data_IF_216396931073
#
_entry.id   IF_216396931073
#
_cell.length_a   1.000
_cell.length_b   1.000
_cell.length_c   1.000
_cell.angle_alpha   90.00
_cell.angle_beta   90.00
_cell.angle_gamma   90.00
#
_symmetry.space_group_name_H-M   'P 1'
#
loop_
_entity.id
_entity.type
_entity.pdbx_description
1 polymer ?
#
# COMPACT_ATOMS: atom_id res chain seq x y z
N UNK A 1 0.77 9.11 16.80
CA UNK A 1 1.58 9.73 17.31
C UNK A 1 1.86 8.86 18.25
N UNK A 2 1.44 7.54 18.51
CA UNK A 2 1.80 6.23 19.32
C UNK A 2 2.69 5.14 18.82
N UNK A 3 2.70 4.82 17.60
CA UNK A 3 3.18 4.12 16.58
C UNK A 3 4.46 4.64 16.15
N UNK A 4 5.07 5.69 15.87
CA UNK A 4 6.30 6.17 15.75
C UNK A 4 7.27 6.13 16.45
N UNK A 5 6.57 6.50 18.09
CA UNK A 5 7.60 6.37 19.09
C UNK A 5 7.78 4.93 19.48
N UNK A 6 6.58 4.09 19.17
CA UNK A 6 6.77 2.56 19.50
C UNK A 6 7.65 2.43 18.56
N UNK A 7 8.02 2.37 16.76
CA UNK A 7 8.86 1.97 16.27
C UNK A 7 10.19 2.27 16.46
N UNK A 8 10.65 3.59 16.90
CA UNK A 8 11.72 3.64 17.32
C UNK A 8 12.25 3.05 18.43
N UNK A 9 11.49 2.86 19.92
CA UNK A 9 11.68 2.57 20.64
C UNK A 9 12.12 0.73 20.57
N UNK A 10 11.38 0.61 19.53
CA UNK A 10 11.38 -1.57 19.19
C UNK A 10 12.42 -0.77 18.66
N UNK A 11 13.24 -0.15 17.34
CA UNK A 11 14.40 -0.09 16.78
C UNK A 11 15.51 0.02 17.90
N UNK A 12 15.64 0.98 19.26
CA UNK A 12 16.37 1.69 20.18
C UNK A 12 16.28 0.11 21.11
N UNK A 13 15.61 -0.58 21.04
CA UNK A 13 15.60 -1.86 21.64
C UNK A 13 16.20 -2.39 21.46
N UNK A 14 15.90 -2.69 20.05
CA UNK A 14 16.92 -4.34 19.04
C UNK A 14 18.33 -3.80 18.96
N UNK A 15 18.88 -2.35 18.85
CA UNK A 15 20.01 -2.31 18.93
C UNK A 15 20.59 -2.72 20.38
N UNK A 16 20.51 -2.31 21.40
CA UNK A 16 20.76 -2.37 23.18
C UNK A 16 20.42 -3.78 23.44
N UNK A 17 19.45 -4.48 22.42
CA UNK A 17 19.70 -6.54 23.27
C UNK A 17 20.71 -6.82 22.11
N UNK A 18 21.05 -6.36 21.01
CA UNK A 18 22.49 -6.67 19.94
C UNK A 18 23.45 -6.07 20.72
N UNK A 19 23.68 -5.17 21.60
CA UNK A 19 24.91 -4.66 21.85
C UNK A 19 25.05 -5.38 23.64
N UNK A 20 24.06 -5.83 24.02
CA UNK A 20 24.17 -6.80 25.23
C UNK A 20 24.80 -8.09 24.93
N UNK A 21 24.13 -8.67 24.02
CA UNK A 21 24.74 -10.01 23.70
C UNK A 21 25.98 -10.27 23.45
N UNK A 22 26.81 -8.72 22.70
CA UNK A 22 28.32 -8.78 22.91
C UNK A 22 29.07 -8.44 24.07
N UNK A 23 28.57 -7.76 24.81
CA UNK A 23 28.82 -7.49 26.13
C UNK A 23 27.42 -7.30 27.16
N UNK A 24 27.91 -8.66 27.95
CA UNK A 24 27.23 -8.80 29.11
C UNK A 24 27.02 -7.89 30.07
N UNK A 25 26.07 -7.52 31.17
CA UNK A 25 26.55 -6.21 32.43
C UNK A 25 25.05 -7.41 33.34
N UNK A 26 24.96 -6.82 34.35
CA UNK A 26 24.14 -7.29 35.33
C UNK A 26 22.96 -7.00 35.27
N UNK A 27 22.28 -6.42 34.10
CA UNK A 27 21.32 -5.72 34.23
C UNK A 27 19.98 -6.20 33.33
N UNK A 28 18.63 -6.26 33.53
CA UNK A 28 17.45 -7.03 33.21
C UNK A 28 17.96 -7.65 31.68
N UNK A 29 18.18 -6.68 30.38
CA UNK A 29 17.96 -7.44 29.16
C UNK A 29 19.35 -7.98 29.17
N UNK A 30 20.02 -8.56 29.76
CA UNK A 30 21.36 -9.46 30.05
C UNK A 30 20.80 -10.79 30.31
N UNK A 31 19.78 -10.37 31.45
CA UNK A 31 18.89 -11.51 32.10
C UNK A 31 18.14 -12.41 31.27
N UNK A 32 17.45 -11.87 30.27
CA UNK A 32 16.29 -11.76 29.58
C UNK A 32 17.08 -12.63 28.06
N UNK A 33 17.83 -12.02 27.36
CA UNK A 33 19.19 -12.81 26.97
C UNK A 33 19.79 -13.84 27.26
N UNK A 34 19.97 -14.22 28.60
CA UNK A 34 20.86 -15.69 29.17
C UNK A 34 19.25 -15.95 29.10
N UNK A 35 18.48 -15.62 29.33
CA UNK A 35 16.97 -17.18 29.51
C UNK A 35 16.61 -17.49 27.82
N UNK A 36 16.81 -16.43 27.07
CA UNK A 36 16.93 -17.03 25.71
C UNK A 36 17.57 -18.01 25.09
N UNK A 37 19.08 -18.12 25.57
CA UNK A 37 19.77 -19.25 25.07
C UNK A 37 20.16 -20.29 26.31
N UNK A 38 19.46 -20.14 27.24
CA UNK A 38 19.35 -21.27 28.54
C UNK A 38 18.69 -22.52 28.43
N UNK A 39 18.96 -23.42 28.82
CA UNK A 39 17.89 -25.07 28.31
C UNK A 39 16.77 -24.74 29.09
N UNK A 40 15.89 -24.88 28.14
CA UNK A 40 14.60 -25.39 28.33
C UNK A 40 13.77 -26.30 28.22
N UNK A 41 12.77 -26.54 29.19
CA UNK A 41 11.84 -28.04 29.24
C UNK A 41 11.63 -28.45 27.70
N UNK A 42 11.37 -29.63 27.60
CA UNK A 42 11.29 -30.14 25.90
C UNK A 42 9.32 -30.14 26.13
N UNK A 43 9.37 -29.21 24.69
CA UNK A 43 7.74 -28.74 24.49
C UNK A 43 7.50 -27.70 24.62
N UNK A 44 8.55 -26.52 24.76
CA UNK A 44 8.28 -24.88 24.79
C UNK A 44 9.47 -24.42 23.31
N UNK A 45 8.81 -23.67 22.81
CA UNK A 45 9.38 -23.31 21.63
C UNK A 45 10.82 -21.96 22.25
N UNK A 46 11.60 -21.96 21.79
CA UNK A 46 12.61 -20.80 22.10
C UNK A 46 12.01 -19.59 22.09
N UNK A 47 12.11 -18.41 22.60
CA UNK A 47 11.78 -17.05 22.69
C UNK A 47 12.80 -16.65 21.11
N UNK A 48 12.08 -16.97 20.30
CA UNK A 48 12.75 -15.46 18.59
C UNK A 48 13.24 -14.50 19.15
N UNK A 49 14.06 -13.82 17.89
CA UNK A 49 14.89 -12.51 18.14
C UNK A 49 13.62 -11.68 18.80
N UNK A 50 12.31 -11.29 17.50
CA UNK A 50 11.48 -10.55 17.69
C UNK A 50 10.84 -10.44 18.92
N UNK A 51 10.36 -11.85 19.38
CA UNK A 51 9.91 -12.04 21.01
C UNK A 51 10.08 -11.39 22.34
N UNK A 52 11.62 -11.47 22.17
CA UNK A 52 12.22 -11.01 22.93
C UNK A 52 12.72 -9.51 22.81
N UNK A 53 12.59 -9.24 21.68
CA UNK A 53 12.18 -7.37 21.19
C UNK A 53 10.86 -7.09 22.00
N UNK A 54 9.68 -7.55 21.44
CA UNK A 54 8.51 -7.53 21.92
C UNK A 54 8.26 -7.44 23.20
N UNK A 55 8.72 -8.61 24.10
CA UNK A 55 8.60 -8.74 25.19
C UNK A 55 9.61 -7.62 26.53
N UNK A 56 10.57 -7.28 25.68
CA UNK A 56 11.33 -5.66 26.18
C UNK A 56 10.89 -4.62 26.11
N UNK A 57 10.17 -4.33 24.83
CA UNK A 57 9.11 -3.17 24.64
C UNK A 57 8.06 -3.14 26.22
N UNK A 58 7.52 -4.54 25.91
CA UNK A 58 6.28 -4.59 26.80
C UNK A 58 6.60 -4.31 28.09
N UNK A 59 7.73 -4.73 28.54
CA UNK A 59 8.28 -4.47 30.05
C UNK A 59 8.68 -3.02 30.06
N UNK A 60 9.05 -1.93 29.09
CA UNK A 60 9.72 -0.68 29.53
C UNK A 60 8.58 0.08 29.31
N UNK A 61 7.01 -0.23 28.70
CA UNK A 61 5.75 0.51 28.58
C UNK A 61 4.92 0.31 30.20
N UNK A 62 5.10 -0.83 30.37
CA UNK A 62 4.72 -1.56 31.93
C UNK A 62 5.32 -0.82 32.84
N UNK A 63 7.30 -0.17 32.68
CA UNK A 63 7.29 0.58 33.34
C UNK A 63 7.02 2.40 33.40
N UNK A 64 6.85 2.55 32.20
CA UNK A 64 6.51 3.90 31.87
C UNK A 64 4.75 4.72 31.68
N UNK A 65 4.58 3.75 31.62
CA UNK A 65 2.62 4.18 31.48
C UNK A 65 2.41 4.29 33.47
N UNK A 66 3.34 3.74 34.29
CA UNK A 66 2.69 4.18 35.66
C UNK A 66 3.41 5.20 36.13
N UNK A 67 3.71 6.50 35.56
CA UNK A 67 4.21 7.86 35.46
C UNK A 67 4.15 8.87 34.48
N UNK A 68 3.70 8.91 33.75
CA UNK A 68 3.94 9.98 32.37
C UNK A 68 2.03 9.98 32.06
N UNK A 69 1.18 9.66 32.99
CA UNK A 69 -0.45 10.33 32.66
C UNK A 69 -1.08 11.73 32.98
N UNK A 70 0.00 12.85 33.16
CA UNK A 70 0.16 13.99 33.67
C UNK A 70 -0.04 15.04 32.19
N UNK A 71 0.18 15.10 31.21
CA UNK A 71 0.33 16.00 30.02
C UNK A 71 0.21 16.25 28.51
N UNK A 72 -0.85 16.54 28.13
CA UNK A 72 -1.80 16.56 26.86
C UNK A 72 -1.19 17.94 26.20
N UNK A 73 -1.39 17.56 24.41
CA UNK A 73 -1.77 18.57 23.67
C UNK A 73 -1.21 19.49 22.92
N UNK A 74 -1.81 19.46 21.39
CA UNK A 74 -1.66 20.67 20.24
C UNK A 74 -0.26 20.58 19.32
N UNK A 75 -0.51 20.24 17.91
CA UNK A 75 -1.07 21.04 16.90
C UNK A 75 -0.95 20.33 15.49
N UNK A 76 -2.16 20.40 14.61
CA UNK A 76 -2.17 20.57 12.89
C UNK A 76 -1.54 21.57 12.33
N UNK A 77 -0.91 20.75 11.12
CA UNK A 77 -1.14 22.11 10.03
C UNK A 77 -0.59 21.16 8.56
N UNK A 78 -1.39 22.06 7.44
CA UNK A 78 -1.11 21.60 6.06
C UNK A 78 -0.65 22.11 4.86
N UNK A 79 -0.33 21.55 4.07
CA UNK A 79 0.70 21.54 2.95
C UNK A 79 -0.11 21.01 1.87
N UNK A 80 -1.11 22.82 0.90
CA UNK A 80 -1.03 22.87 -0.28
C UNK A 80 0.49 23.59 -1.80
N UNK A 81 0.58 23.26 -2.24
CA UNK A 81 1.51 24.11 -3.52
C UNK A 81 1.15 24.72 -4.54
N UNK A 82 1.60 25.67 -5.60
CA UNK A 82 0.39 26.42 -5.93
C UNK A 82 1.40 26.06 -7.37
N UNK A 83 0.38 26.34 -8.44
CA UNK A 83 0.86 26.87 -10.12
C UNK A 83 2.10 28.17 -10.26
N UNK A 84 2.66 28.49 -11.38
CA UNK A 84 2.98 29.33 -11.85
C UNK A 84 3.27 28.97 -13.54
N UNK A 85 2.00 29.68 -14.12
CA UNK A 85 2.59 30.08 -15.28
C UNK A 85 3.46 30.11 -16.24
N UNK A 86 3.65 29.57 -17.16
CA UNK A 86 4.68 30.18 -18.66
C UNK A 86 4.26 29.54 -19.87
N UNK A 87 3.79 30.23 -20.98
CA UNK A 87 3.98 30.32 -22.71
C UNK A 87 4.54 29.39 -23.43
N UNK A 88 3.64 28.74 -24.18
CA UNK A 88 3.95 27.92 -25.40
C UNK A 88 4.77 28.56 -26.27
N UNK A 89 5.36 27.43 -27.35
CA UNK A 89 5.59 27.68 -28.19
C UNK A 89 4.91 26.21 -29.43
N UNK A 90 4.63 26.76 -30.58
CA UNK A 90 3.77 25.96 -31.80
C UNK A 90 4.74 25.02 -32.37
N UNK A 91 5.14 24.16 -32.28
CA UNK A 91 5.32 23.34 -33.89
C UNK A 91 4.86 22.26 -34.15
N UNK A 92 4.49 21.83 -35.15
CA UNK A 92 3.50 20.84 -36.00
C UNK A 92 3.91 19.41 -35.49
N UNK A 93 2.54 18.59 -35.07
CA UNK A 93 3.07 16.49 -34.88
C UNK A 93 3.08 16.69 -36.56
N UNK A 94 3.65 15.24 -36.63
CA UNK A 94 3.57 14.73 -37.62
C UNK A 94 2.11 13.14 -37.10
N UNK A 95 1.27 13.51 -38.05
CA UNK A 95 0.67 12.59 -38.43
C UNK A 95 0.38 10.67 -38.12
N UNK A 96 0.63 10.37 -37.24
CA UNK A 96 -0.13 8.61 -37.32
C UNK A 96 -0.80 8.03 -36.26
N UNK A 97 -2.13 8.42 -37.36
CA UNK A 97 -3.26 7.33 -37.88
C UNK A 97 -2.85 5.91 -37.32
N UNK A 98 -2.81 5.11 -36.77
CA UNK A 98 -2.60 3.47 -36.25
C UNK A 98 -2.16 3.21 -35.04
N UNK A 99 -3.35 2.97 -34.32
CA UNK A 99 -3.23 1.84 -33.15
C UNK A 99 -4.57 2.07 -32.52
N UNK A 100 -6.04 2.42 -33.09
CA UNK A 100 -7.25 2.58 -32.68
C UNK A 100 -7.64 0.61 -32.24
N UNK A 101 -6.96 0.43 -30.88
CA UNK A 101 -7.49 -1.02 -30.58
C UNK A 101 -8.29 -0.64 -29.41
N UNK A 102 -9.33 -1.49 -29.34
CA UNK A 102 -10.74 -1.39 -29.05
C UNK A 102 -10.45 -1.64 -27.61
N UNK A 103 -11.13 -0.90 -26.53
CA UNK A 103 -11.63 -1.24 -25.37
C UNK A 103 -12.61 -0.25 -24.62
N UNK A 104 -13.61 0.26 -25.62
CA UNK A 104 -15.07 0.89 -25.30
C UNK A 104 -15.76 -0.13 -25.04
N UNK A 105 -16.06 -1.07 -23.29
CA UNK A 105 -16.91 -1.86 -22.97
C UNK A 105 -17.18 -1.29 -21.85
N UNK A 106 -18.56 -0.34 -22.40
CA UNK A 106 -19.58 0.35 -21.46
C UNK A 106 -19.51 -1.38 -20.14
N UNK A 107 -19.41 -0.71 -19.32
CA UNK A 107 -19.21 -2.01 -17.68
C UNK A 107 -20.65 -2.64 -17.80
N UNK A 108 -20.74 -4.08 -18.13
CA UNK A 108 -22.17 -4.56 -17.42
C UNK A 108 -22.74 -4.25 -16.64
N UNK A 109 -24.22 -3.77 -16.73
CA UNK A 109 -24.70 -2.91 -15.50
C UNK A 109 -24.72 -3.56 -14.47
N UNK A 110 -24.99 -5.10 -14.25
CA UNK A 110 -24.68 -6.06 -13.04
C UNK A 110 -23.14 -5.82 -12.42
N UNK A 111 -21.95 -5.63 -12.87
CA UNK A 111 -20.98 -5.10 -12.00
C UNK A 111 -20.90 -3.73 -11.15
N UNK A 112 -21.53 -2.81 -11.99
CA UNK A 112 -21.74 -1.43 -10.92
C UNK A 112 -23.01 -1.96 -9.76
N UNK A 113 -24.03 -3.07 -10.10
CA UNK A 113 -25.03 -3.67 -8.74
C UNK A 113 -24.43 -4.18 -7.89
N UNK A 114 -23.56 -4.70 -8.19
CA UNK A 114 -21.97 -5.65 -7.28
C UNK A 114 -21.27 -4.38 -6.33
N UNK A 115 -21.28 -3.44 -7.22
CA UNK A 115 -20.39 -2.53 -6.31
C UNK A 115 -20.97 -1.91 -5.48
N UNK A 116 -22.42 -0.87 -5.98
CA UNK A 116 -23.61 -0.71 -5.33
C UNK A 116 -23.92 -1.36 -4.25
N UNK A 117 -23.64 -2.41 -4.04
CA UNK A 117 -23.80 -3.51 -3.17
C UNK A 117 -22.97 -3.46 -1.80
N UNK A 118 -21.95 -3.32 -2.45
CA UNK A 118 -20.56 -3.34 -1.89
C UNK A 118 -20.25 -2.09 -0.56
N UNK A 119 -20.39 -1.28 -1.14
CA UNK A 119 -20.30 -0.24 -0.62
C UNK A 119 -21.44 0.39 0.28
N UNK A 120 -21.72 0.69 1.18
CA UNK A 120 -22.52 1.43 1.87
C UNK A 120 -22.36 2.40 1.71
N UNK A 121 -23.53 3.37 1.31
CA UNK A 121 -23.99 5.09 1.65
C UNK A 121 -22.92 5.52 2.11
N UNK A 122 -23.23 5.17 3.79
CA UNK A 122 -22.70 6.11 5.18
C UNK A 122 -21.33 6.24 5.17
N UNK A 123 -20.09 5.32 4.40
CA UNK A 123 -19.30 4.87 4.32
C UNK A 123 -18.35 5.55 3.07
N UNK A 124 -19.65 5.74 2.26
CA UNK A 124 -18.87 6.33 0.68
C UNK A 124 -18.62 8.01 0.78
N UNK A 125 -17.56 8.49 0.31
CA UNK A 125 -17.07 9.43 -0.33
C UNK A 125 -18.00 9.93 -1.40
N UNK A 126 -18.33 11.24 -1.64
CA UNK A 126 -18.43 11.50 -3.04
C UNK A 126 -18.69 11.15 -4.10
N UNK A 127 -19.08 10.38 -4.86
CA UNK A 127 -18.54 10.25 -6.22
C UNK A 127 -17.79 11.38 -7.35
N UNK A 128 -16.59 11.40 -8.08
CA UNK A 128 -15.91 11.95 -9.09
C UNK A 128 -16.75 12.69 -9.83
N UNK A 129 -17.56 12.24 -10.58
CA UNK A 129 -18.48 12.39 -11.71
C UNK A 129 -17.71 12.67 -12.93
N UNK A 130 -18.24 12.53 -14.22
CA UNK A 130 -17.95 12.42 -15.23
C UNK A 130 -16.49 13.59 -15.80
N UNK A 131 -16.93 14.63 -15.32
CA UNK A 131 -16.19 15.97 -15.42
C UNK A 131 -14.80 15.85 -14.68
N UNK A 132 -15.13 15.58 -13.67
CA UNK A 132 -13.43 15.58 -12.81
C UNK A 132 -12.55 13.98 -13.21
N UNK A 133 -13.42 13.73 -13.50
CA UNK A 133 -12.84 12.17 -14.10
C UNK A 133 -12.04 11.83 -15.67
N UNK A 134 -12.57 12.70 -16.63
CA UNK A 134 -12.07 13.05 -17.63
C UNK A 134 -11.00 14.23 -17.65
N UNK A 135 -11.43 15.54 -16.46
CA UNK A 135 -9.80 16.20 -16.52
C UNK A 135 -9.24 15.36 -15.72
N UNK A 136 -9.04 14.36 -14.89
CA UNK A 136 -7.55 13.56 -14.31
C UNK A 136 -6.78 12.69 -15.32
N UNK A 137 -7.95 11.71 -16.33
CA UNK A 137 -7.47 11.40 -17.45
C UNK A 137 -6.36 11.94 -18.08
N UNK A 138 -7.49 13.27 -18.58
CA UNK A 138 -6.41 13.88 -19.70
C UNK A 138 -5.03 14.32 -18.77
N UNK A 139 -4.91 15.16 -17.63
CA UNK A 139 -4.15 15.04 -17.00
C UNK A 139 -2.89 14.60 -16.85
N UNK A 140 -3.07 13.29 -17.09
CA UNK A 140 -2.05 11.80 -16.59
C UNK A 140 -2.34 10.99 -17.67
N UNK A 141 -2.63 11.40 -19.10
CA UNK A 141 -2.54 10.44 -20.52
C UNK A 141 -2.92 9.50 -19.86
N UNK A 142 -4.01 8.49 -19.20
CA UNK A 142 -4.56 7.78 -18.95
C UNK A 142 -5.97 7.63 -18.92
N UNK A 143 -6.60 6.38 -19.55
CA UNK A 143 -8.08 6.27 -19.39
C UNK A 143 -8.22 4.89 -18.40
N UNK A 144 -8.44 5.05 -17.02
CA UNK A 144 -8.70 4.79 -16.49
C UNK A 144 -9.73 3.30 -16.58
N UNK A 145 -9.28 1.57 -15.83
CA UNK A 145 -10.12 0.16 -16.37
C UNK A 145 -11.32 0.21 -15.84
N UNK A 146 -12.43 0.20 -17.24
CA UNK A 146 -13.27 -0.18 -16.51
C UNK A 146 -13.90 -1.63 -15.67
N UNK A 147 -14.33 -1.88 -14.70
CA UNK A 147 -15.37 -0.94 -14.02
C UNK A 147 -15.04 0.04 -13.33
N UNK A 148 -13.45 0.18 -12.47
CA UNK A 148 -13.61 1.42 -11.55
C UNK A 148 -13.36 2.54 -12.21
N UNK A 149 -13.50 3.00 -13.02
CA UNK A 149 -13.59 4.28 -13.95
C UNK A 149 -15.43 4.53 -13.83
N UNK A 150 -16.37 3.61 -14.41
CA UNK A 150 -17.84 3.86 -13.99
C UNK A 150 -17.85 4.55 -12.29
N UNK A 151 -17.34 3.24 -11.12
CA UNK A 151 -17.86 3.12 -9.59
C UNK A 151 -17.33 4.64 -9.44
N UNK A 152 -15.87 5.16 -9.92
CA UNK A 152 -15.77 6.49 -9.28
C UNK A 152 -16.62 7.58 -9.49
N UNK A 153 -16.98 7.19 -11.08
CA UNK A 153 -17.92 8.47 -11.59
C UNK A 153 -19.02 8.87 -10.61
N UNK A 154 -19.52 7.17 -10.88
CA UNK A 154 -21.08 7.29 -10.26
C UNK A 154 -21.37 6.72 -8.88
N UNK A 155 -20.62 5.90 -7.95
CA UNK A 155 -20.79 5.27 -6.96
C UNK A 155 -20.24 6.00 -5.94
N UNK A 156 -19.00 6.58 -5.79
CA UNK A 156 -17.98 7.09 -4.77
C UNK A 156 -16.61 7.03 -5.18
N UNK A 157 -15.79 8.33 -4.89
CA UNK A 157 -14.36 8.58 -4.95
C UNK A 157 -13.75 8.14 -3.79
N UNK A 158 -13.62 6.78 -3.45
CA UNK A 158 -13.16 6.43 -1.73
C UNK A 158 -14.23 6.13 -0.70
N UNK A 159 -13.91 5.09 0.05
CA UNK A 159 -14.92 4.49 1.11
C UNK A 159 -13.90 4.47 2.14
N UNK A 160 -13.91 4.73 3.51
CA UNK A 160 -13.30 3.95 4.86
C UNK A 160 -13.97 3.11 5.45
N UNK A 161 -14.72 2.46 4.06
CA UNK A 161 -15.28 0.54 4.34
C UNK A 161 -14.68 0.19 2.67
N UNK A 162 -13.90 -1.31 2.91
CA UNK A 162 -13.74 -1.81 1.54
C UNK A 162 -12.97 -3.14 1.45
N UNK A 163 -11.98 -3.23 0.68
CA UNK A 163 -11.23 -4.52 0.54
C UNK A 163 -9.37 -4.47 1.41
N UNK A 164 -9.23 -2.64 1.51
CA UNK A 164 -7.94 -2.82 1.91
C UNK A 164 -8.79 -2.35 3.43
N UNK A 165 -7.54 -3.14 4.79
CA UNK A 165 -7.88 -3.27 5.69
C UNK A 165 -7.46 -1.90 6.85
N UNK A 166 -7.17 -1.23 6.30
CA UNK A 166 -6.77 0.22 7.37
C UNK A 166 -7.07 1.47 6.49
N UNK A 167 -8.53 2.02 6.68
CA UNK A 167 -8.70 3.13 6.17
C UNK A 167 -9.41 2.99 5.03
N UNK A 168 -9.93 1.65 4.11
CA UNK A 168 -10.79 1.67 3.43
C UNK A 168 -9.61 1.63 1.93
N UNK A 169 -10.87 2.22 0.74
CA UNK A 169 -10.70 2.87 -0.69
C UNK A 169 -10.09 4.35 -0.49
N UNK A 170 -8.94 4.04 -0.76
CA UNK A 170 -8.67 5.79 -0.90
C UNK A 170 -9.56 6.30 -2.30
N UNK A 171 -9.34 7.78 -2.11
CA UNK A 171 -9.36 8.04 -3.13
C UNK A 171 -8.99 8.45 -4.41
N UNK A 172 -9.14 8.55 -5.66
CA UNK A 172 -8.51 8.62 -6.99
C UNK A 172 -6.97 9.51 -6.79
N UNK A 173 -6.18 8.97 -6.82
CA UNK A 173 -4.40 9.54 -7.05
C UNK A 173 -4.07 9.85 -4.93
N UNK A 174 -4.53 9.92 -4.58
CA UNK A 174 -4.18 9.62 -3.12
C UNK A 174 -3.36 8.63 -3.28
N UNK A 175 -2.56 8.70 -1.99
CA UNK A 175 -1.92 7.96 -1.11
C UNK A 175 -1.06 7.55 0.21
N UNK A 176 -1.34 6.21 1.10
CA UNK A 176 -1.21 5.91 2.43
C UNK A 176 -0.12 6.63 2.73
N UNK A 177 -0.13 7.17 4.48
CA UNK A 177 0.91 8.06 4.56
C UNK A 177 2.49 7.00 4.95
N UNK A 178 2.53 5.81 4.39
CA UNK A 178 3.51 4.73 4.36
C UNK A 178 4.36 4.57 3.31
N UNK A 179 3.50 5.28 2.24
CA UNK A 179 3.83 5.07 0.38
C UNK A 179 5.19 5.58 0.61
N UNK A 180 5.83 4.60 -0.69
CA UNK A 180 7.43 4.59 -0.49
C UNK A 180 7.57 6.01 -1.25
N UNK A 181 8.39 7.36 -1.35
CA UNK A 181 8.86 8.05 -1.88
C UNK A 181 9.75 8.38 -2.68
N UNK A 182 9.45 7.73 -4.05
CA UNK A 182 10.41 7.32 -4.95
C UNK A 182 10.22 8.00 -6.13
N UNK A 183 9.45 8.89 -6.02
CA UNK A 183 9.37 9.94 -7.41
C UNK A 183 7.89 10.43 -7.82
N UNK A 184 7.95 10.85 -9.05
CA UNK A 184 6.56 11.10 -9.77
C UNK A 184 5.84 10.12 -9.64
N UNK A 185 4.45 9.42 -9.59
CA UNK A 185 3.72 8.33 -10.50
C UNK A 185 2.97 8.51 -11.48
N UNK A 186 3.05 7.68 -12.53
CA UNK A 186 2.71 7.51 -13.90
C UNK A 186 1.94 6.66 -14.28
N UNK A 187 0.60 6.71 -13.97
CA UNK A 187 -0.14 5.50 -14.00
C UNK A 187 -0.33 5.47 -15.70
N UNK A 188 -0.01 6.26 -16.94
CA UNK A 188 0.31 5.79 -18.17
C UNK A 188 1.43 5.55 -18.69
N UNK A 189 2.13 5.06 -18.00
CA UNK A 189 3.15 4.07 -18.94
C UNK A 189 3.33 2.59 -18.00
N UNK A 190 3.26 1.83 -18.79
CA UNK A 190 2.73 0.39 -18.72
C UNK A 190 3.68 0.20 -17.39
N UNK A 191 2.82 -1.13 -16.62
CA UNK A 191 3.61 -1.41 -15.27
C UNK A 191 4.06 -2.44 -15.65
N UNK A 192 5.41 -2.74 -15.11
CA UNK A 192 6.42 -3.43 -15.63
C UNK A 192 6.37 -5.39 -14.88
N UNK A 193 5.37 -5.56 -14.65
CA UNK A 193 5.00 -7.04 -14.45
C UNK A 193 3.96 -7.54 -14.59
N UNK A 194 4.53 -8.72 -15.45
CA UNK A 194 3.63 -9.58 -15.73
C UNK A 194 3.02 -11.37 -15.17
N UNK A 195 4.08 -11.03 -14.12
CA UNK A 195 3.89 -12.45 -12.97
C UNK A 195 4.38 -11.71 -11.70
N UNK A 196 4.32 -12.72 -11.05
CA UNK A 196 4.74 -12.86 -9.32
C UNK A 196 5.71 -12.46 -9.44
N UNK A 197 6.87 -11.09 -8.45
CA UNK A 197 8.12 -10.92 -8.21
C UNK A 197 8.58 -11.10 -6.79
N UNK A 198 8.86 -11.98 -5.91
CA UNK A 198 9.16 -11.95 -4.80
C UNK A 198 10.57 -11.05 -5.13
N UNK A 199 10.98 -10.61 -3.29
CA UNK A 199 12.52 -10.29 -3.17
C UNK A 199 13.32 -11.21 -2.73
N UNK A 200 13.27 -11.95 -2.20
CA UNK A 200 14.09 -13.07 -1.51
C UNK A 200 14.46 -14.01 -2.82
N UNK A 201 13.89 -13.78 -3.96
CA UNK A 201 14.48 -14.82 -4.46
C UNK A 201 15.35 -14.81 -6.03
N UNK A 202 15.83 -13.57 -6.09
CA UNK A 202 16.55 -12.96 -6.97
C UNK A 202 17.54 -12.76 -7.27
N UNK A 203 18.68 -13.46 -8.44
CA UNK A 203 19.86 -13.05 -8.17
C UNK A 203 19.98 -12.08 -9.59
N UNK A 204 19.34 -10.84 -8.94
CA UNK A 204 19.75 -9.67 -9.77
C UNK A 204 20.86 -8.43 -9.39
N UNK A 205 21.47 -7.71 -10.01
CA UNK A 205 22.20 -6.91 -9.57
C UNK A 205 21.65 -5.97 -9.03
N UNK A 206 22.13 -5.18 -7.77
CA UNK A 206 21.37 -4.09 -6.76
C UNK A 206 20.54 -3.58 -7.75
N UNK A 207 21.51 -2.67 -8.26
CA UNK A 207 20.65 -1.15 -9.25
C UNK A 207 19.59 -1.58 -9.87
N UNK A 208 19.93 -3.02 -10.71
CA UNK A 208 18.64 -3.39 -11.64
C UNK A 208 17.45 -3.57 -10.88
N UNK A 209 17.61 -4.08 -9.62
CA UNK A 209 16.76 -4.34 -8.26
C UNK A 209 16.09 -2.90 -7.98
N UNK A 210 16.81 -2.43 -7.36
CA UNK A 210 16.37 -0.68 -7.31
C UNK A 210 16.07 -0.28 -8.18
N UNK A 211 15.98 -0.21 -9.28
CA UNK A 211 15.14 0.79 -10.52
C UNK A 211 13.75 -0.13 -10.61
N UNK A 212 14.11 -1.48 -10.73
CA UNK A 212 12.68 -2.51 -11.36
C UNK A 212 11.50 -1.90 -10.09
N UNK A 213 12.14 -1.88 -8.80
CA UNK A 213 11.09 -1.47 -7.90
C UNK A 213 11.05 -0.09 -7.74
N UNK A 214 11.45 1.29 -8.13
CA UNK A 214 11.33 2.27 -8.17
C UNK A 214 9.94 2.17 -9.65
N UNK A 215 10.18 1.33 -10.58
CA UNK A 215 9.02 1.14 -11.75
C UNK A 215 7.65 0.68 -11.01
N UNK A 216 7.72 -0.44 -10.51
CA UNK A 216 6.83 -0.71 -9.69
C UNK A 216 5.80 0.25 -9.61
N UNK A 217 6.79 0.96 -8.36
CA UNK A 217 6.04 1.45 -7.58
C UNK A 217 4.74 2.82 -8.08
N UNK A 218 5.77 3.04 -9.26
CA UNK A 218 5.51 4.51 -9.63
C UNK A 218 4.41 4.12 -11.33
N UNK A 219 4.96 3.35 -12.20
CA UNK A 219 4.26 3.09 -13.31
C UNK A 219 2.78 2.87 -13.26
N UNK A 220 2.04 2.63 -14.37
CA UNK A 220 0.88 1.84 -14.77
C UNK A 220 0.35 1.45 -13.85
N UNK A 221 -0.47 1.82 -12.68
CA UNK A 221 -1.17 1.74 -11.66
C UNK A 221 -1.44 3.02 -11.24
N UNK A 222 -2.93 3.30 -9.94
CA UNK A 222 -3.37 3.80 -9.04
C UNK A 222 -2.86 2.95 -8.07
N UNK A 223 -3.24 3.88 -6.30
CA UNK A 223 -3.34 2.77 -5.00
C UNK A 223 -4.88 2.94 -4.90
N UNK A 224 -5.23 2.03 -4.50
CA UNK A 224 -6.59 1.59 -3.88
C UNK A 224 -6.63 1.95 -2.41
N UNK A 225 -5.36 1.92 -1.87
CA UNK A 225 -5.21 1.34 -0.29
C UNK A 225 -3.95 0.76 0.58
N UNK A 226 -4.52 0.58 1.30
CA UNK A 226 -3.27 -0.05 2.51
C UNK A 226 -3.57 -1.39 3.63
N UNK A 227 -3.28 -2.76 3.69
CA UNK A 227 -3.40 -3.77 5.25
C UNK A 227 -3.50 -3.07 6.22
N UNK A 228 -1.74 -2.13 5.69
CA UNK A 228 -0.52 -2.19 6.93
C UNK A 228 0.37 -1.12 6.53
N UNK A 229 1.10 -0.41 7.17
CA UNK A 229 2.02 0.43 6.92
C UNK A 229 2.82 0.13 5.52
N UNK A 230 3.12 -1.29 5.46
CA UNK A 230 4.28 -1.70 4.28
C UNK A 230 3.37 -2.45 2.91
N UNK A 231 1.73 -2.52 2.90
CA UNK A 231 1.40 -3.57 2.19
C UNK A 231 0.25 -2.59 1.16
N UNK A 232 0.65 -2.00 -0.20
CA UNK A 232 -0.48 -1.53 -0.92
C UNK A 232 -1.28 -1.93 -1.70
N UNK A 233 -2.25 -1.91 -1.93
CA UNK A 233 -3.65 -2.43 -2.74
C UNK A 233 -3.42 -1.56 -4.40
N UNK A 234 -2.58 -1.87 -5.70
CA UNK A 234 -2.48 -1.42 -6.96
C UNK A 234 -3.92 -1.84 -7.46
N UNK A 235 -4.44 -0.90 -8.46
CA UNK A 235 -5.03 -1.35 -9.60
C UNK A 235 -4.17 -0.92 -11.05
N UNK A 236 -4.24 -1.84 -11.88
CA UNK A 236 -3.33 -1.70 -13.40
C UNK A 236 -3.93 -0.81 -13.96
N UNK A 237 -3.31 0.37 -14.75
CA UNK A 237 -4.00 1.04 -15.51
C UNK A 237 -3.24 1.39 -16.67
N UNK A 238 -2.33 0.64 -16.54
CA UNK A 238 -1.23 0.66 -18.25
C UNK A 238 -0.81 -0.41 -19.12
N UNK A 239 -0.69 -1.28 -19.61
CA UNK A 239 -0.02 -2.33 -20.01
C UNK A 239 -0.84 -3.66 -20.09
N UNK A 240 -0.17 -5.18 -20.06
CA UNK A 240 -0.51 -6.44 -20.20
C UNK A 240 -1.59 -6.39 -18.64
N UNK A 241 -1.35 -6.39 -17.68
CA UNK A 241 -1.79 -6.48 -16.09
C UNK A 241 -3.47 -5.54 -15.87
N UNK A 242 -3.94 -4.62 -17.48
CA UNK A 242 -4.05 -3.63 -16.77
C UNK A 242 -5.91 -3.81 -16.29
N UNK A 243 -6.68 -3.72 -15.52
CA UNK A 243 -8.09 -3.73 -15.34
C UNK A 243 -7.62 -4.78 -13.52
N UNK A 244 -6.43 -5.31 -13.65
CA UNK A 244 -6.21 -6.69 -12.59
C UNK A 244 -5.72 -5.75 -11.17
N UNK A 245 -5.78 -6.60 -10.26
CA UNK A 245 -5.70 -6.02 -8.96
C UNK A 245 -4.15 -6.77 -8.92
N UNK A 246 -3.38 -5.63 -7.94
CA UNK A 246 -1.61 -5.95 -7.70
C UNK A 246 -1.70 -5.54 -6.12
N UNK A 247 -0.95 -6.53 -5.05
CA UNK A 247 -0.66 -6.73 -3.86
C UNK A 247 1.32 -6.18 -3.92
N UNK A 248 1.36 -4.96 -3.47
CA UNK A 248 2.65 -4.78 -3.30
C UNK A 248 3.34 -4.50 -1.95
N UNK A 249 4.35 -5.17 -1.29
CA UNK A 249 4.54 -5.61 0.20
C UNK A 249 6.23 -5.21 0.16
N UNK A 250 6.34 -5.18 1.32
CA UNK A 250 7.92 -5.12 1.60
C UNK A 250 8.83 -6.34 1.38
N UNK A 251 8.23 -7.67 0.65
CA UNK A 251 8.61 -8.95 0.09
C UNK A 251 8.62 -9.35 -1.31
N UNK A 252 8.18 -8.33 -1.88
CA UNK A 252 7.66 -8.50 -3.64
C UNK A 252 6.57 -7.97 -3.98
N UNK A 253 6.07 -8.09 -5.52
CA UNK A 253 4.97 -7.48 -5.91
C UNK A 253 3.69 -9.16 -6.81
N UNK A 254 3.05 -9.08 -6.12
CA UNK A 254 2.18 -10.24 -6.86
C UNK A 254 0.84 -9.67 -7.26
N UNK A 255 0.60 -10.51 -8.02
CA UNK A 255 -0.88 -10.99 -8.66
C UNK A 255 -1.53 -11.28 -7.75
N UNK A 256 -3.01 -10.87 -7.16
CA UNK A 256 -4.01 -11.28 -6.38
C UNK A 256 -5.22 -11.40 -6.67
N UNK A 257 -5.98 -12.72 -6.48
CA UNK A 257 -4.82 -13.95 -5.28
C UNK A 257 -3.35 -14.60 -6.03
N UNK A 258 -3.26 -14.78 -6.73
CA UNK A 258 -2.53 -15.34 -7.50
C UNK A 258 -2.41 -16.92 -7.89
N UNK A 259 -1.44 -17.49 -8.69
CA UNK A 259 -1.23 -16.60 -9.78
C UNK A 259 -1.46 -15.72 -10.55
N UNK A 260 -2.99 -15.89 -11.19
CA UNK A 260 -3.54 -14.57 -11.96
C UNK A 260 -4.31 -14.12 -11.12
N UNK A 261 -3.83 -12.80 -11.79
CA UNK A 261 -4.36 -11.51 -10.84
C UNK A 261 -5.75 -11.11 -11.63
N UNK A 262 -7.12 -11.45 -10.56
CA UNK A 262 -8.58 -10.67 -10.86
C UNK A 262 -8.76 -9.27 -11.02
N UNK A 263 -9.61 -9.10 -11.76
CA UNK A 263 -10.18 -7.82 -11.76
C UNK A 263 -11.30 -7.57 -10.36
N UNK A 264 -11.31 -5.51 -10.77
CA UNK A 264 -11.67 -4.75 -9.65
C UNK A 264 -12.63 -5.78 -9.02
N UNK A 265 -13.69 -6.04 -9.90
CA UNK A 265 -15.26 -6.39 -9.15
C UNK A 265 -14.99 -7.43 -8.59
N UNK A 266 -13.97 -8.62 -8.96
CA UNK A 266 -14.31 -10.21 -8.38
C UNK A 266 -13.21 -9.87 -7.10
N UNK A 267 -12.06 -8.67 -6.87
CA UNK A 267 -11.46 -8.67 -6.02
C UNK A 267 -12.85 -8.19 -4.72
N UNK A 268 -13.71 -6.87 -5.25
CA UNK A 268 -14.26 -6.78 -4.01
C UNK A 268 -15.23 -7.38 -3.49
N UNK A 269 -15.85 -8.97 -4.49
CA UNK A 269 -16.83 -9.73 -4.66
C UNK A 269 -15.89 -10.74 -3.02
N UNK A 270 -14.60 -11.11 -3.50
CA UNK A 270 -13.94 -12.07 -2.91
C UNK A 270 -14.07 -11.43 -1.52
N UNK A 271 -13.57 -10.16 -0.93
CA UNK A 271 -13.35 -9.50 0.18
C UNK A 271 -14.94 -9.95 0.84
N UNK A 272 -16.12 -9.39 0.24
CA UNK A 272 -17.45 -9.14 0.77
C UNK A 272 -17.75 -10.69 1.22
N UNK A 273 -17.02 -11.60 0.09
CA UNK A 273 -17.26 -13.62 0.90
C UNK A 273 -16.06 -13.83 1.93
N UNK A 274 -15.68 -12.89 2.55
CA UNK A 274 -15.12 -13.35 4.01
C UNK A 274 -13.91 -14.60 3.67
N UNK A 275 -13.99 -14.65 2.57
CA UNK A 275 -12.68 -15.64 2.46
C UNK A 275 -11.52 -15.14 2.40
N UNK A 276 -10.61 -14.97 3.55
CA UNK A 276 -9.57 -14.35 3.57
C UNK A 276 -8.54 -13.97 2.37
N UNK A 277 -7.71 -13.02 2.83
CA UNK A 277 -6.48 -12.57 1.40
C UNK A 277 -5.66 -13.79 1.00
N UNK A 278 -5.44 -14.65 1.96
CA UNK A 278 -4.24 -15.55 1.83
C UNK A 278 -5.28 -17.04 1.78
N UNK A 279 -6.27 -16.94 1.50
CA UNK A 279 -7.25 -18.59 1.14
C UNK A 279 -7.56 -18.64 -0.16
#
# INVERSE_FOLDING_TARGET
MIDAASHELAGYLGELVAVKHRSPDDGLLTELVRVRHGEQPPGEERLTGHELVSLAALLLIAGHETTTNLNSGRHSHNHKRRSTDRVKPSTEAPDISGAMDAFDDEPPARDLDVLQAAFPVEWREPPLGEEDVAVWEDEHGVRLPEPYRSFITHITNGSSYGPPEDGGLLPLGWLPPGWPDQGDRDPATAFPLEQAWPWEDEEVTATDFDQRTVDVYNHGSIVLGTDDELSYWLLVTTGPQRGKIWLVSEVGAYPYPGPEAIGFVEWVQRWQAGSGWWD
#
